data_IF_037065156882
#
_entry.id   IF_037065156882
#
_cell.length_a   1.000
_cell.length_b   1.000
_cell.length_c   1.000
_cell.angle_alpha   90.00
_cell.angle_beta   90.00
_cell.angle_gamma   90.00
#
_symmetry.space_group_name_H-M   'P 1'
#
loop_
_entity.id
_entity.type
_entity.pdbx_description
1 polymer ?
#
# COMPACT_ATOMS: atom_id res chain seq x y z
N UNK A 1 -0.02 -23.13 12.98
CA UNK A 1 0.06 -21.93 14.06
C UNK A 1 -0.48 -20.72 13.78
N UNK A 2 -1.07 -20.39 14.68
CA UNK A 2 -2.42 -18.90 14.87
C UNK A 2 -1.25 -17.79 14.35
N UNK A 3 0.00 -17.58 14.66
CA UNK A 3 0.71 -16.60 14.68
C UNK A 3 1.46 -15.91 13.44
N UNK A 4 1.50 -17.39 12.35
CA UNK A 4 2.05 -17.16 11.32
C UNK A 4 0.95 -16.39 10.56
N UNK A 5 -0.49 -16.59 11.37
CA UNK A 5 -1.11 -16.24 10.06
C UNK A 5 -1.32 -15.00 10.38
N UNK A 6 -0.82 -14.24 11.04
CA UNK A 6 -1.09 -12.71 11.46
C UNK A 6 0.34 -11.74 10.34
N UNK A 7 1.32 -13.02 10.20
CA UNK A 7 2.29 -12.29 9.27
C UNK A 7 2.02 -12.60 7.44
N UNK A 8 1.55 -13.58 7.05
CA UNK A 8 0.88 -13.79 6.20
C UNK A 8 -0.32 -12.98 5.74
N UNK A 9 -1.29 -12.95 6.74
CA UNK A 9 -2.35 -11.59 6.58
C UNK A 9 -1.92 -10.58 5.96
N UNK A 10 -0.84 -10.03 6.88
CA UNK A 10 -0.29 -8.55 6.61
C UNK A 10 0.35 -8.62 4.99
N UNK A 11 1.04 -9.32 4.94
CA UNK A 11 2.02 -9.94 3.23
C UNK A 11 0.43 -9.81 2.19
N UNK A 12 -0.57 -10.32 2.56
CA UNK A 12 -1.17 -10.62 1.11
C UNK A 12 -2.20 -9.94 1.08
N UNK A 13 -2.30 -8.84 2.53
CA UNK A 13 -3.53 -7.73 2.55
C UNK A 13 -3.38 -6.59 2.39
N UNK A 14 -1.60 -6.19 3.20
CA UNK A 14 -1.38 -5.01 3.95
C UNK A 14 -1.86 -4.07 4.72
N UNK A 15 -2.12 -5.29 5.62
CA UNK A 15 -3.37 -4.56 6.90
C UNK A 15 -2.86 -5.59 7.79
N UNK A 16 -3.05 -4.89 9.23
CA UNK A 16 -3.45 -5.63 10.69
C UNK A 16 -4.78 -5.31 11.01
N UNK A 17 -5.54 -6.11 11.06
CA UNK A 17 -6.96 -6.45 11.60
C UNK A 17 -7.59 -5.35 10.75
N UNK A 18 -7.42 -5.65 9.49
CA UNK A 18 -8.22 -4.64 8.45
C UNK A 18 -7.78 -2.95 8.53
N UNK A 19 -6.40 -2.57 9.40
CA UNK A 19 -6.14 -1.63 9.36
C UNK A 19 -5.02 -1.25 8.44
N UNK A 20 -4.64 -0.04 7.55
CA UNK A 20 -3.62 0.04 6.76
C UNK A 20 -2.78 1.46 6.85
N UNK A 21 -2.01 1.31 6.24
CA UNK A 21 -1.28 2.96 6.16
C UNK A 21 -2.30 3.84 5.58
N UNK A 22 -3.33 4.23 5.35
CA UNK A 22 -4.00 4.71 5.18
C UNK A 22 -5.18 4.94 6.09
N UNK A 23 -5.31 4.19 7.04
CA UNK A 23 -5.86 4.18 8.29
C UNK A 23 -5.55 5.75 9.30
N UNK A 24 -7.12 6.36 9.90
CA UNK A 24 -6.94 7.04 10.53
C UNK A 24 -6.74 6.93 11.61
N UNK A 25 -6.00 7.83 12.47
CA UNK A 25 -5.81 7.49 14.43
C UNK A 25 -6.94 7.25 14.93
N UNK A 26 -8.05 7.69 14.27
CA UNK A 26 -9.52 6.89 15.40
C UNK A 26 -9.38 5.52 14.85
N UNK A 27 -9.83 5.29 13.56
CA UNK A 27 -9.99 3.95 13.49
C UNK A 27 -8.47 2.98 13.49
N UNK A 28 -7.77 3.62 13.53
CA UNK A 28 -6.60 2.30 14.64
C UNK A 28 -6.67 2.67 15.98
N UNK A 29 -7.34 3.75 17.06
CA UNK A 29 -7.64 3.90 18.23
C UNK A 29 -8.59 2.87 18.59
N UNK A 30 -9.62 2.72 17.46
CA UNK A 30 -10.98 2.06 17.66
C UNK A 30 -10.50 0.60 17.98
N UNK A 31 -9.19 -0.19 17.56
CA UNK A 31 -9.57 -1.27 17.64
C UNK A 31 -8.10 -1.99 18.06
N UNK A 32 -7.43 -0.97 17.80
CA UNK A 32 -5.48 -1.17 18.67
C UNK A 32 -6.06 -0.97 20.00
N UNK A 33 -6.69 0.29 20.67
CA UNK A 33 -6.66 1.12 21.53
C UNK A 33 -5.78 2.59 21.46
N UNK A 34 -5.68 3.24 22.16
CA UNK A 34 -5.00 4.32 22.07
C UNK A 34 -3.43 4.93 22.09
N UNK A 35 -3.26 5.42 20.92
CA UNK A 35 -1.66 6.08 20.47
C UNK A 35 -1.38 6.87 21.57
N UNK A 36 0.14 7.10 21.68
CA UNK A 36 0.91 8.15 21.86
C UNK A 36 1.13 9.31 20.68
N UNK A 37 1.38 10.26 21.34
CA UNK A 37 2.28 11.48 20.97
C UNK A 37 3.58 11.44 21.25
N UNK A 38 4.45 11.66 20.72
CA UNK A 38 6.14 11.68 20.66
C UNK A 38 6.52 12.95 20.41
N UNK A 39 7.52 13.61 20.49
CA UNK A 39 8.46 14.48 19.85
C UNK A 39 9.39 13.87 19.44
N UNK A 40 9.31 14.29 18.57
CA UNK A 40 10.65 13.97 16.86
C UNK A 40 11.60 15.04 17.28
N UNK A 41 11.44 16.47 16.74
CA UNK A 41 12.04 17.26 16.69
C UNK A 41 11.84 18.05 17.54
N UNK A 42 12.17 19.86 17.94
CA UNK A 42 12.07 20.68 18.14
C UNK A 42 10.32 21.71 17.53
N UNK A 43 10.07 21.46 16.13
CA UNK A 43 9.30 21.99 15.16
C UNK A 43 8.55 20.31 14.80
N UNK A 44 9.00 18.99 14.89
CA UNK A 44 7.79 17.97 14.13
C UNK A 44 7.75 16.89 15.73
N UNK A 45 6.31 16.89 15.81
CA UNK A 45 5.78 16.21 16.53
C UNK A 45 5.25 14.82 15.93
N UNK A 46 5.38 13.72 16.30
CA UNK A 46 4.75 12.08 15.35
C UNK A 46 3.64 11.79 15.97
N UNK A 47 2.52 11.19 16.03
CA UNK A 47 2.05 10.56 16.87
C UNK A 47 2.08 8.97 16.27
N UNK A 48 2.56 7.61 17.01
CA UNK A 48 2.74 6.52 16.89
C UNK A 48 1.65 6.04 17.56
N UNK A 49 1.15 4.90 17.42
CA UNK A 49 1.03 3.26 17.47
C UNK A 49 1.50 2.64 17.59
N UNK A 50 2.31 2.08 18.97
CA UNK A 50 3.22 0.67 18.87
C UNK A 50 2.50 -0.55 19.88
N UNK A 51 1.82 -1.41 19.03
CA UNK A 51 1.51 -2.18 19.79
C UNK A 51 2.67 -3.63 20.31
N UNK A 52 4.14 -3.35 20.59
CA UNK A 52 4.71 -4.48 20.41
C UNK A 52 5.68 -4.80 18.92
N UNK A 53 4.52 -5.37 18.12
CA UNK A 53 4.89 -5.90 16.99
C UNK A 53 4.83 -4.97 15.61
N UNK A 54 3.14 -4.73 15.85
CA UNK A 54 3.02 -3.28 14.69
C UNK A 54 3.10 -1.99 15.25
N UNK A 55 3.24 -1.16 14.15
CA UNK A 55 3.66 0.25 14.45
C UNK A 55 2.69 0.60 13.32
N UNK A 56 2.20 2.21 13.82
CA UNK A 56 1.70 2.90 13.09
C UNK A 56 2.19 4.51 12.99
N UNK A 57 2.60 4.90 11.65
CA UNK A 57 3.11 6.79 12.65
C UNK A 57 1.89 7.41 11.38
N UNK A 58 1.76 9.08 12.23
CA UNK A 58 1.33 9.95 11.42
C UNK A 58 2.18 11.40 12.06
N UNK A 59 2.77 12.30 10.55
CA UNK A 59 2.80 13.60 10.99
C UNK A 59 1.76 14.19 12.09
N UNK A 60 2.11 14.96 12.50
CA UNK A 60 1.37 15.73 13.47
C UNK A 60 1.23 17.52 13.49
N UNK A 61 0.78 18.40 13.53
CA UNK A 61 -0.92 18.71 13.85
C UNK A 61 -2.04 17.84 12.47
N UNK A 62 -1.58 17.51 11.42
CA UNK A 62 -2.19 17.03 10.40
C UNK A 62 -1.42 15.61 9.73
N UNK A 63 -2.74 14.53 10.47
CA UNK A 63 -2.13 13.42 10.34
C UNK A 63 -2.27 12.79 9.70
N UNK A 64 -1.59 12.94 8.59
CA UNK A 64 -1.18 12.09 7.26
C UNK A 64 -0.69 10.88 7.80
N UNK A 65 -0.61 9.75 7.37
CA UNK A 65 0.12 8.34 7.48
C UNK A 65 1.08 8.16 6.90
N UNK A 66 1.84 8.41 7.93
CA UNK A 66 3.64 7.72 7.18
C UNK A 66 3.81 6.47 7.16
N UNK A 67 3.23 5.52 7.70
CA UNK A 67 3.37 4.07 7.62
C UNK A 67 2.79 3.35 8.23
N UNK A 68 2.45 2.28 7.72
CA UNK A 68 2.06 0.74 8.92
C UNK A 68 3.64 -0.07 8.40
N UNK A 69 3.89 -0.70 9.81
CA UNK A 69 5.18 -1.73 9.51
C UNK A 69 4.79 -2.67 10.81
N UNK A 70 4.78 -3.75 10.65
CA UNK A 70 5.22 -4.75 11.99
C UNK A 70 6.71 -5.16 11.86
N UNK A 71 7.41 -4.69 12.93
CA UNK A 71 8.43 -4.98 13.43
C UNK A 71 8.88 -6.65 13.99
N UNK A 72 8.75 -7.45 13.15
CA UNK A 72 9.07 -9.11 13.87
C UNK A 72 10.00 -9.28 14.62
N UNK A 73 11.13 -8.66 14.26
CA UNK A 73 12.70 -8.52 15.53
C UNK A 73 12.38 -8.02 16.74
N UNK A 74 11.22 -6.99 17.38
CA UNK A 74 10.49 -7.64 18.75
C UNK A 74 10.44 -8.59 18.93
N UNK A 75 10.07 -9.67 18.46
CA UNK A 75 9.41 -10.57 19.37
C UNK A 75 10.71 -11.34 20.13
N UNK A 76 11.81 -11.04 19.27
CA UNK A 76 13.10 -11.55 20.71
C UNK A 76 13.56 -10.22 21.39
N UNK A 77 13.18 -8.97 21.63
CA UNK A 77 13.57 -8.10 22.77
C UNK A 77 12.43 -7.71 23.26
N UNK A 78 11.17 -7.82 22.79
CA UNK A 78 9.68 -6.98 23.84
C UNK A 78 9.46 -8.36 24.81
N UNK A 79 10.38 -9.52 24.50
CA UNK A 79 9.87 -10.87 25.42
C UNK A 79 8.16 -11.24 24.94
N UNK A 80 7.66 -11.09 23.54
CA UNK A 80 6.59 -11.38 23.25
C UNK A 80 5.60 -10.77 23.53
N UNK A 81 5.63 -9.59 24.11
CA UNK A 81 4.37 -8.42 24.69
C UNK A 81 3.97 -7.35 23.06
N UNK A 82 2.89 -8.05 23.04
CA UNK A 82 2.06 -8.44 21.54
C UNK A 82 0.67 -7.62 21.98
N UNK A 83 0.18 -6.34 21.89
CA UNK A 83 -0.71 -5.40 22.28
C UNK A 83 -2.42 -6.44 22.04
N UNK A 84 -2.72 -6.81 23.22
CA UNK A 84 -4.19 -7.07 23.13
C UNK A 84 -5.18 -7.67 22.03
N UNK A 85 -5.17 -6.47 21.05
CA UNK A 85 -6.53 -6.86 20.02
C UNK A 85 -5.62 -8.18 19.08
N UNK A 86 -3.97 -8.25 18.83
CA UNK A 86 -3.67 -9.16 18.28
C UNK A 86 -3.43 -10.14 18.82
N UNK A 87 -3.30 -10.19 20.16
CA UNK A 87 -3.26 -11.48 20.57
C UNK A 87 -4.67 -12.33 21.02
N UNK A 88 -5.89 -11.65 21.03
CA UNK A 88 -6.94 -11.72 21.15
C UNK A 88 -7.32 -12.46 19.70
N UNK A 89 -6.76 -11.61 18.37
CA UNK A 89 -7.73 -12.49 17.05
C UNK A 89 -6.44 -13.80 16.79
N UNK A 90 -5.25 -13.42 17.41
CA UNK A 90 -3.99 -14.36 16.33
C UNK A 90 -3.84 -15.55 17.20
N UNK A 91 -4.08 -15.44 18.80
CA UNK A 91 -3.69 -16.27 19.64
C UNK A 91 -2.15 -15.72 20.47
N UNK A 92 -1.29 -16.24 20.86
CA UNK A 92 0.16 -15.93 21.51
C UNK A 92 0.75 -16.28 20.51
N UNK A 93 1.84 -15.21 20.25
CA UNK A 93 2.88 -14.91 19.61
C UNK A 93 4.18 -15.70 19.55
N UNK A 94 4.93 -16.43 19.10
CA UNK A 94 6.14 -16.99 19.01
C UNK A 94 7.40 -16.17 19.94
N UNK A 95 8.05 -16.66 20.72
CA UNK A 95 9.35 -15.49 20.95
C UNK A 95 10.64 -15.13 19.99
N UNK A 96 10.44 -15.94 18.41
CA UNK A 96 11.42 -16.11 17.58
C UNK A 96 10.60 -15.52 16.55
N UNK A 97 10.90 -14.58 15.30
CA UNK A 97 9.98 -14.06 14.27
C UNK A 97 10.33 -15.41 13.12
N UNK A 98 9.15 -15.69 12.22
CA UNK A 98 9.10 -17.01 11.15
C UNK A 98 10.42 -17.01 10.57
N UNK A 99 10.66 -17.48 10.06
CA UNK A 99 11.01 -17.93 9.00
C UNK A 99 11.10 -17.46 7.55
N UNK A 100 11.73 -16.72 6.59
CA UNK A 100 11.46 -16.62 5.29
C UNK A 100 10.37 -17.55 4.67
N UNK A 101 11.09 -18.90 4.96
CA UNK A 101 10.40 -19.97 4.58
C UNK A 101 9.27 -20.54 4.72
N UNK A 102 9.03 -20.27 5.90
CA UNK A 102 7.44 -20.50 6.70
C UNK A 102 6.71 -19.31 6.27
N UNK A 103 7.19 -18.00 6.24
CA UNK A 103 6.00 -17.14 5.47
C UNK A 103 5.87 -17.58 3.89
N UNK A 104 6.85 -17.66 3.77
CA UNK A 104 6.41 -18.27 1.97
C UNK A 104 5.65 -18.99 1.44
N UNK A 105 5.90 -20.26 2.38
CA UNK A 105 4.83 -21.53 2.33
C UNK A 105 3.32 -20.83 2.67
N UNK A 106 2.59 -19.97 3.96
CA UNK A 106 1.70 -19.45 3.99
C UNK A 106 1.56 -18.48 3.17
N UNK A 107 1.89 -18.10 2.21
CA UNK A 107 1.74 -16.51 1.68
C UNK A 107 1.54 -17.31 0.36
N UNK A 108 1.72 -18.28 -0.44
CA UNK A 108 1.57 -19.15 -0.77
C UNK A 108 0.37 -19.78 -0.94
N UNK A 109 0.28 -20.75 0.32
CA UNK A 109 -1.50 -20.98 0.50
C UNK A 109 -2.15 -20.60 0.42
N UNK A 110 -2.04 -19.08 0.32
CA UNK A 110 -3.57 -17.98 -0.07
C UNK A 110 -3.52 -18.17 -1.34
N UNK A 111 -2.64 -18.13 -2.36
CA UNK A 111 -2.88 -18.08 -3.62
C UNK A 111 -2.16 -16.57 -4.04
N UNK A 112 -0.78 -16.40 -3.35
CA UNK A 112 -0.37 -15.26 -3.38
C UNK A 112 1.72 -15.66 -3.45
N UNK A 113 1.78 -14.77 -4.06
CA UNK A 113 3.64 -15.04 -4.07
C UNK A 113 4.41 -14.20 -3.92
N UNK A 114 5.43 -14.68 -2.79
CA UNK A 114 6.67 -13.60 -2.40
C UNK A 114 7.63 -13.73 -3.37
N UNK A 115 7.92 -12.69 -4.01
CA UNK A 115 9.38 -12.40 -4.66
C UNK A 115 10.86 -12.22 -4.26
N UNK A 116 11.60 -13.03 -4.41
CA UNK A 116 12.69 -12.64 -3.20
C UNK A 116 13.38 -11.18 -4.42
N UNK A 117 13.60 -10.28 -3.61
CA UNK A 117 15.09 -9.31 -4.15
C UNK A 117 16.33 -9.66 -3.81
N UNK A 118 16.84 -10.11 -4.86
CA UNK A 118 18.27 -10.43 -4.96
C UNK A 118 19.55 -9.49 -4.22
N UNK A 119 18.73 -8.07 -4.06
CA UNK A 119 19.74 -7.28 -3.79
C UNK A 119 20.01 -7.50 -1.63
N UNK A 120 21.46 -7.26 -1.75
CA UNK A 120 21.66 -7.22 0.02
C UNK A 120 22.39 -6.26 0.37
N UNK A 121 21.97 -5.82 1.21
CA UNK A 121 22.35 -4.23 2.22
C UNK A 121 23.57 -4.69 2.60
N UNK A 122 23.86 -3.41 2.97
CA UNK A 122 25.35 -3.47 4.12
C UNK A 122 25.26 -4.35 5.22
N UNK A 123 23.79 -4.26 6.01
CA UNK A 123 23.75 -4.70 7.04
C UNK A 123 23.49 -6.19 7.11
N UNK A 124 23.35 -6.80 5.72
CA UNK A 124 22.99 -8.08 5.23
C UNK A 124 22.04 -8.44 5.65
N UNK A 125 20.83 -7.52 5.37
CA UNK A 125 19.47 -7.68 4.79
C UNK A 125 19.07 -8.15 3.72
N UNK A 126 18.17 -8.91 3.52
CA UNK A 126 17.67 -8.89 2.01
C UNK A 126 16.32 -9.19 2.35
N UNK A 127 15.84 -8.48 1.04
CA UNK A 127 14.51 -8.19 0.34
C UNK A 127 13.30 -9.22 -0.18
N UNK A 128 11.79 -9.65 0.03
CA UNK A 128 11.24 -9.83 -0.33
C UNK A 128 10.33 -9.31 -0.80
N UNK A 129 8.95 -9.17 -1.78
CA UNK A 129 8.29 -8.49 -2.09
C UNK A 129 6.90 -9.21 -2.79
N UNK A 130 5.60 -8.80 -2.11
CA UNK A 130 4.31 -9.13 -2.94
C UNK A 130 3.74 -8.09 -4.03
N UNK A 131 4.03 -8.69 -4.92
CA UNK A 131 3.91 -7.78 -6.12
C UNK A 131 2.73 -6.78 -6.89
N UNK A 132 1.66 -7.31 -5.74
CA UNK A 132 0.34 -6.77 -6.33
C UNK A 132 -0.42 -6.20 -5.30
N UNK A 133 0.18 -6.01 -4.17
CA UNK A 133 -0.37 -5.49 -2.61
C UNK A 133 0.41 -4.33 -2.19
N UNK A 134 2.06 -4.57 -2.83
CA UNK A 134 2.88 -3.54 -2.37
C UNK A 134 3.26 -3.71 -1.18
N UNK A 135 3.58 -5.12 -0.51
CA UNK A 135 4.00 -5.60 0.62
C UNK A 135 5.17 -5.98 0.87
N UNK A 136 6.36 -5.08 1.36
CA UNK A 136 7.69 -5.35 1.03
C UNK A 136 8.19 -6.19 2.58
N UNK A 137 9.26 -7.29 2.76
CA UNK A 137 9.46 -7.99 3.84
C UNK A 137 10.83 -8.05 3.78
N UNK A 138 11.25 -7.08 5.20
CA UNK A 138 13.18 -7.29 5.32
C UNK A 138 13.33 -8.70 6.18
N UNK A 139 14.31 -9.52 5.00
CA UNK A 139 14.42 -10.66 6.18
C UNK A 139 16.15 -10.76 6.23
N UNK A 140 16.64 -10.94 7.52
CA UNK A 140 17.74 -11.37 8.18
C UNK A 140 18.86 -12.49 7.41
N UNK A 141 20.14 -12.24 6.89
CA UNK A 141 20.80 -13.25 6.53
C UNK A 141 20.17 -13.99 7.71
N UNK A 142 20.60 -15.98 6.75
CA UNK A 142 21.18 -16.73 7.92
C UNK A 142 22.30 -17.03 8.24
N UNK A 143 22.79 -16.44 9.77
CA UNK A 143 23.53 -16.75 10.09
C UNK A 143 24.90 -18.41 10.02
N UNK A 144 23.64 -19.16 10.09
CA UNK A 144 24.39 -20.66 10.26
C UNK A 144 24.56 -20.89 8.28
N UNK A 145 23.93 -20.29 7.55
CA UNK A 145 24.18 -20.96 6.03
C UNK A 145 24.47 -19.41 4.92
N UNK A 146 25.73 -19.05 4.74
CA UNK A 146 25.80 -17.86 3.94
C UNK A 146 25.14 -18.10 2.41
N UNK A 147 24.41 -16.85 2.18
CA UNK A 147 23.80 -16.85 0.60
C UNK A 147 22.26 -16.93 1.34
N UNK A 148 21.99 -17.60 2.21
CA UNK A 148 20.38 -18.48 2.73
C UNK A 148 19.86 -16.93 3.13
N UNK A 149 18.40 -16.98 2.90
CA UNK A 149 16.99 -16.32 3.71
C UNK A 149 17.04 -16.89 5.01
N UNK A 150 17.16 -15.84 6.31
CA UNK A 150 16.87 -16.52 7.46
C UNK A 150 15.39 -15.61 8.00
N UNK A 151 15.62 -15.04 8.95
CA UNK A 151 13.80 -14.87 9.98
C UNK A 151 13.73 -13.68 9.40
N UNK A 152 12.22 -13.81 9.05
CA UNK A 152 11.53 -12.18 9.04
C UNK A 152 12.19 -11.10 10.03
N UNK A 153 12.52 -9.73 10.02
CA UNK A 153 13.18 -8.87 10.63
C UNK A 153 11.94 -7.76 10.36
N UNK A 154 11.17 -7.31 9.96
CA UNK A 154 9.55 -6.34 9.32
C UNK A 154 9.15 -6.67 7.90
N UNK A 155 7.77 -6.45 8.27
CA UNK A 155 6.94 -6.33 7.69
C UNK A 155 6.28 -4.57 7.11
N UNK A 156 6.76 -4.45 6.13
CA UNK A 156 6.33 -2.89 5.77
C UNK A 156 4.80 -2.73 4.47
N UNK A 157 3.93 -2.22 4.71
CA UNK A 157 3.13 -1.89 3.67
C UNK A 157 3.37 -0.40 3.19
N UNK A 158 3.98 -0.27 1.71
CA UNK A 158 4.30 0.44 1.48
C UNK A 158 3.44 1.39 1.20
N UNK A 159 3.92 2.79 1.65
CA UNK A 159 2.54 4.02 1.82
C UNK A 159 2.74 4.54 0.43
N UNK A 160 2.11 3.83 -0.71
CA UNK A 160 2.37 4.27 -2.28
C UNK A 160 3.60 4.92 -2.57
N UNK A 161 4.46 4.81 -1.89
CA UNK A 161 5.98 4.96 -2.14
C UNK A 161 7.41 4.07 -2.44
N UNK A 162 6.72 2.71 -2.55
CA UNK A 162 7.01 1.87 -4.00
C UNK A 162 6.77 2.81 -5.44
N UNK A 163 7.90 3.99 -5.22
CA UNK A 163 7.92 4.81 -6.45
C UNK A 163 8.96 3.87 -7.49
N UNK A 164 8.54 4.18 -8.52
CA UNK A 164 8.68 3.63 -10.01
C UNK A 164 10.04 3.51 -9.92
N UNK A 165 10.98 3.75 -8.97
CA UNK A 165 12.79 3.42 -8.70
C UNK A 165 12.68 1.77 -8.27
N UNK A 166 12.03 1.55 -7.02
CA UNK A 166 12.83 0.13 -6.12
C UNK A 166 12.82 -1.33 -6.88
N UNK A 167 12.04 -1.34 -7.73
CA UNK A 167 12.38 -3.03 -8.44
C UNK A 167 12.77 -2.34 -9.92
N UNK A 168 13.57 -2.03 -10.43
CA UNK A 168 14.11 -1.60 -11.84
C UNK A 168 15.11 -3.04 -11.75
N UNK A 169 14.78 -4.01 -12.42
CA UNK A 169 15.87 -5.10 -12.73
C UNK A 169 17.10 -4.49 -13.44
N UNK A 170 18.18 -4.37 -13.02
CA UNK A 170 19.34 -3.86 -13.44
C UNK A 170 19.87 -3.91 -14.89
N UNK A 171 20.48 -3.08 -15.40
CA UNK A 171 20.72 -3.37 -16.75
C UNK A 171 19.33 -2.40 -18.21
N UNK A 172 18.17 -2.20 -17.62
CA UNK A 172 17.30 -1.07 -18.84
C UNK A 172 17.65 0.58 -17.86
N UNK A 173 17.99 0.51 -16.67
CA UNK A 173 18.30 1.88 -16.49
C UNK A 173 18.70 2.84 -17.62
N UNK A 174 19.98 2.92 -17.99
CA UNK A 174 20.57 3.59 -18.81
C UNK A 174 19.91 4.16 -20.14
N UNK A 175 19.03 3.18 -20.89
CA UNK A 175 18.31 3.90 -21.53
C UNK A 175 16.95 4.52 -21.54
N UNK A 176 16.41 4.11 -19.98
CA UNK A 176 15.27 4.89 -19.51
C UNK A 176 16.32 6.66 -19.56
N UNK A 177 17.18 6.35 -18.83
CA UNK A 177 18.24 8.07 -18.88
C UNK A 177 17.99 8.60 -20.08
N UNK A 178 18.83 8.03 -21.07
CA UNK A 178 18.29 8.72 -22.19
C UNK A 178 17.37 9.34 -23.04
N UNK A 179 16.22 7.99 -22.61
CA UNK A 179 14.72 8.79 -23.23
C UNK A 179 14.25 9.91 -22.48
N UNK A 180 14.74 9.74 -20.80
CA UNK A 180 14.24 10.75 -19.92
C UNK A 180 14.85 12.73 -20.40
N UNK A 181 16.35 12.25 -20.47
CA UNK A 181 16.89 13.08 -21.03
C UNK A 181 16.78 13.92 -22.81
N UNK A 182 16.03 13.16 -23.43
CA UNK A 182 15.80 13.51 -24.50
C UNK A 182 14.42 14.41 -24.19
N UNK A 183 13.40 13.40 -23.78
CA UNK A 183 12.10 13.98 -23.55
C UNK A 183 12.43 15.68 -22.56
N UNK A 184 13.44 15.74 -21.99
CA UNK A 184 13.38 17.12 -20.76
C UNK A 184 13.63 18.42 -22.24
N UNK A 185 14.33 17.94 -23.84
CA UNK A 185 14.14 18.64 -23.99
C UNK A 185 13.14 19.40 -25.13
N UNK A 186 12.23 18.69 -25.27
CA UNK A 186 10.97 18.57 -26.34
C UNK A 186 9.78 19.38 -26.14
N UNK A 187 9.34 20.28 -26.75
CA UNK A 187 7.67 20.49 -26.52
C UNK A 187 6.88 19.52 -26.29
N UNK A 188 5.89 20.09 -25.53
CA UNK A 188 4.57 18.47 -25.15
C UNK A 188 4.18 18.44 -26.90
N UNK A 189 4.16 18.72 -28.10
CA UNK A 189 3.73 17.93 -28.71
C UNK A 189 4.60 17.44 -29.86
N UNK A 190 6.00 17.01 -29.60
CA UNK A 190 6.98 16.58 -29.65
C UNK A 190 7.02 15.17 -28.82
N UNK A 191 6.59 15.47 -27.46
CA UNK A 191 7.05 14.51 -26.57
C UNK A 191 5.41 13.55 -26.81
N UNK A 192 4.63 13.92 -27.34
CA UNK A 192 3.57 13.07 -28.15
C UNK A 192 3.48 12.64 -29.23
N UNK A 193 4.11 13.07 -30.15
CA UNK A 193 4.32 12.75 -31.21
C UNK A 193 5.94 11.36 -31.32
N UNK A 194 6.74 11.78 -30.24
CA UNK A 194 8.02 10.77 -29.86
C UNK A 194 6.71 9.32 -29.18
N UNK A 195 6.24 9.62 -27.93
CA UNK A 195 5.49 8.63 -27.60
C UNK A 195 4.77 7.81 -28.73
N UNK A 196 3.67 8.19 -29.57
CA UNK A 196 2.75 7.69 -30.33
C UNK A 196 4.21 6.32 -31.48
N UNK A 197 5.14 6.80 -31.28
CA UNK A 197 6.23 6.38 -32.25
C UNK A 197 7.09 5.20 -31.35
N UNK A 198 6.72 5.37 -29.97
CA UNK A 198 7.54 4.33 -29.48
C UNK A 198 6.78 3.59 -28.04
N UNK A 199 5.47 3.98 -27.76
CA UNK A 199 4.92 3.17 -27.24
C UNK A 199 5.03 1.88 -27.77
N UNK A 200 5.43 0.74 -26.57
CA UNK A 200 5.37 -0.77 -27.32
C UNK A 200 4.22 -1.37 -26.96
N UNK A 201 4.22 -2.23 -27.90
CA UNK A 201 2.71 -3.54 -27.51
C UNK A 201 2.88 -4.05 -26.90
N UNK A 202 4.56 -4.57 -26.30
CA UNK A 202 3.87 -5.90 -25.17
C UNK A 202 4.88 -5.30 -23.66
N UNK A 203 4.70 -5.11 -22.97
CA UNK A 203 5.26 -4.42 -21.57
C UNK A 203 5.08 -3.65 -21.33
N UNK A 204 3.61 -2.43 -21.85
CA UNK A 204 3.49 -1.84 -21.56
C UNK A 204 3.72 -0.58 -20.43
N UNK A 205 2.72 -1.31 -19.71
CA UNK A 205 2.96 -0.64 -18.04
C UNK A 205 4.24 -0.60 -17.45
N UNK A 206 5.49 -1.53 -17.77
CA UNK A 206 6.66 -1.79 -17.35
C UNK A 206 6.85 -0.54 -18.59
N UNK A 207 7.33 -0.64 -19.26
CA UNK A 207 8.12 0.33 -20.09
C UNK A 207 7.78 2.18 -19.65
N UNK A 208 5.58 2.76 -19.50
CA UNK A 208 6.13 3.75 -18.87
C UNK A 208 6.06 3.80 -17.69
N UNK A 209 6.32 2.76 -16.64
CA UNK A 209 6.88 3.46 -15.32
C UNK A 209 8.09 3.55 -15.26
N UNK A 210 9.19 2.87 -16.39
CA UNK A 210 10.87 2.78 -16.60
C UNK A 210 10.38 5.00 -16.91
N UNK A 211 9.37 5.35 -18.06
CA UNK A 211 9.68 6.18 -18.71
C UNK A 211 9.13 7.55 -17.56
N UNK A 212 8.94 7.08 -16.49
CA UNK A 212 8.26 8.31 -15.74
C UNK A 212 8.96 8.11 -14.51
N UNK A 213 10.04 6.73 -14.36
CA UNK A 213 10.62 6.85 -12.82
C UNK A 213 11.36 8.06 -12.76
N UNK A 214 12.30 8.50 -13.66
CA UNK A 214 13.45 9.51 -13.52
C UNK A 214 12.81 11.18 -13.27
N UNK A 215 11.89 11.22 -13.34
CA UNK A 215 10.98 12.61 -13.30
C UNK A 215 10.48 12.41 -11.97
N UNK A 216 10.75 13.76 -11.14
CA UNK A 216 10.53 13.88 -9.69
C UNK A 216 8.99 14.51 -10.23
N UNK A 217 8.77 14.50 -8.74
CA UNK A 217 7.10 14.33 -8.36
C UNK A 217 7.11 15.95 -8.58
N UNK A 218 7.28 17.00 -8.91
CA UNK A 218 7.23 18.22 -8.87
C UNK A 218 7.80 18.94 -10.35
N UNK A 219 8.42 17.69 -11.19
CA UNK A 219 8.78 17.83 -12.29
C UNK A 219 7.64 18.40 -13.62
N UNK A 220 7.37 19.20 -14.08
CA UNK A 220 6.34 19.65 -15.14
C UNK A 220 5.88 18.48 -15.72
N UNK A 221 6.83 17.58 -16.59
CA UNK A 221 6.96 16.68 -17.44
C UNK A 221 6.00 15.44 -16.74
N UNK A 222 5.74 15.24 -15.61
CA UNK A 222 5.71 14.44 -15.05
C UNK A 222 4.00 14.32 -14.96
N UNK A 223 3.53 15.02 -15.09
CA UNK A 223 1.90 14.84 -14.99
C UNK A 223 1.31 14.92 -16.59
N UNK A 224 2.33 15.46 -17.38
CA UNK A 224 1.58 15.87 -18.77
C UNK A 224 2.18 13.75 -19.37
N UNK A 225 3.20 12.99 -18.88
CA UNK A 225 3.03 11.75 -19.52
C UNK A 225 2.42 10.84 -18.41
N UNK A 226 1.82 11.45 -17.35
CA UNK A 226 0.79 10.81 -16.89
C UNK A 226 -0.76 10.69 -17.42
N UNK A 227 -0.99 11.69 -17.62
CA UNK A 227 -2.59 12.23 -18.92
C UNK A 227 -2.03 11.47 -19.68
N UNK A 228 -0.89 11.59 -20.61
CA UNK A 228 -0.53 10.92 -21.44
C UNK A 228 -1.09 8.98 -21.14
N UNK A 229 -0.89 8.51 -20.23
CA UNK A 229 -0.52 7.34 -19.69
C UNK A 229 -2.21 7.14 -19.53
N UNK A 230 -2.86 7.59 -18.59
CA UNK A 230 -4.10 7.63 -18.89
C UNK A 230 -4.78 7.97 -20.04
N UNK A 231 -5.14 8.61 -21.02
CA UNK A 231 -5.54 8.69 -21.95
C UNK A 231 -5.66 7.36 -23.24
N UNK A 232 -4.25 6.67 -22.76
CA UNK A 232 -3.62 5.26 -23.08
C UNK A 232 -4.31 4.24 -22.89
N UNK A 233 -5.10 4.53 -22.11
CA UNK A 233 -4.97 3.41 -20.76
C UNK A 233 -3.94 2.21 -20.58
N UNK A 234 -2.79 3.04 -20.30
CA UNK A 234 -1.51 1.96 -20.03
C UNK A 234 -1.88 1.32 -18.91
N UNK A 235 -2.56 1.65 -18.23
CA UNK A 235 -2.40 0.81 -16.34
C UNK A 235 -4.04 0.09 -16.58
N UNK A 236 -4.11 -0.86 -15.54
CA UNK A 236 -5.53 -1.01 -15.19
C UNK A 236 -6.44 0.20 -14.77
N UNK A 237 -7.20 -0.19 -14.73
CA UNK A 237 -8.73 0.93 -14.79
C UNK A 237 -8.11 1.24 -13.40
N UNK A 238 -8.44 2.66 -12.98
CA UNK A 238 -8.83 3.94 -12.30
C UNK A 238 -6.90 4.20 -11.74
N UNK A 239 -5.97 3.39 -12.07
CA UNK A 239 -4.29 3.51 -11.60
C UNK A 239 -3.90 4.89 -12.72
N UNK A 240 -4.04 4.70 -13.65
CA UNK A 240 -3.75 6.01 -14.52
C UNK A 240 -4.25 7.22 -13.80
N UNK A 241 -5.42 7.46 -13.56
CA UNK A 241 -6.01 8.42 -13.16
C UNK A 241 -5.51 8.78 -11.44
N UNK A 242 -5.10 7.52 -10.78
CA UNK A 242 -5.06 8.16 -9.71
C UNK A 242 -3.36 8.95 -9.33
N UNK A 243 -2.19 7.65 -10.03
CA UNK A 243 -1.27 8.45 -10.42
C UNK A 243 -1.22 9.87 -10.87
N UNK A 244 -2.30 10.89 -11.62
CA UNK A 244 -2.48 11.65 -12.54
C UNK A 244 -2.34 12.53 -10.91
N UNK A 245 -3.56 12.08 -9.98
CA UNK A 245 -3.92 13.27 -8.81
C UNK A 245 -2.70 13.02 -8.24
N UNK A 246 -2.11 12.14 -7.94
CA UNK A 246 -1.15 12.55 -7.03
C UNK A 246 -0.08 13.49 -7.60
N UNK A 247 0.17 13.49 -8.93
CA UNK A 247 1.05 14.25 -8.89
C UNK A 247 1.02 16.06 -9.53
N UNK A 248 -0.53 16.18 -9.23
CA UNK A 248 -1.29 17.38 -9.88
C UNK A 248 -1.13 18.22 -8.32
N UNK A 249 -0.86 19.38 -8.28
CA UNK A 249 -0.90 20.07 -7.51
C UNK A 249 -2.52 20.25 -7.06
N UNK A 250 -2.40 20.70 -5.58
CA UNK A 250 -3.90 20.97 -5.33
C UNK A 250 -4.84 21.76 -6.10
N UNK A 251 -4.30 22.75 -6.81
CA UNK A 251 -4.94 23.92 -7.73
C UNK A 251 -5.05 23.87 -9.03
N UNK A 252 -4.52 22.52 -9.30
CA UNK A 252 -4.62 22.26 -11.16
C UNK A 252 -5.75 22.11 -11.48
N UNK A 253 -5.93 23.20 -12.48
CA UNK A 253 -7.15 22.38 -13.32
C UNK A 253 -7.64 21.36 -14.01
N UNK A 254 -6.37 20.17 -14.23
CA UNK A 254 -6.62 18.73 -14.46
C UNK A 254 -7.34 18.35 -13.07
N UNK A 255 -7.35 18.54 -12.28
CA UNK A 255 -7.71 17.44 -10.85
C UNK A 255 -9.11 17.20 -11.13
N UNK A 256 -10.16 18.23 -11.59
CA UNK A 256 -11.23 17.51 -11.63
C UNK A 256 -11.59 16.03 -13.10
N UNK A 257 -10.77 16.84 -13.86
CA UNK A 257 -11.11 15.81 -15.15
C UNK A 257 -9.91 14.50 -14.58
N UNK A 258 -9.06 14.29 -14.16
CA UNK A 258 -8.71 13.06 -13.58
C UNK A 258 -9.56 12.34 -12.87
N UNK A 259 -10.02 12.87 -11.76
CA UNK A 259 -11.16 12.44 -10.86
C UNK A 259 -12.13 11.79 -11.21
N UNK A 260 -12.61 12.69 -12.92
CA UNK A 260 -14.00 11.82 -13.73
C UNK A 260 -13.46 10.95 -14.43
N UNK A 261 -11.99 10.49 -14.95
CA UNK A 261 -11.72 9.58 -15.77
C UNK A 261 -11.46 8.60 -14.36
N UNK A 262 -10.88 8.53 -13.09
CA UNK A 262 -11.44 7.44 -12.21
C UNK A 262 -12.63 6.77 -12.22
N UNK A 263 -14.03 7.67 -11.85
CA UNK A 263 -15.37 7.58 -11.57
C UNK A 263 -15.34 6.86 -13.06
N UNK A 264 -15.53 7.14 -14.05
CA UNK A 264 -16.10 6.99 -15.84
C UNK A 264 -15.14 5.68 -15.54
N UNK A 265 -14.12 4.99 -15.24
CA UNK A 265 -13.37 3.71 -15.29
C UNK A 265 -12.26 3.12 -14.15
N UNK A 266 -13.46 3.00 -12.98
CA UNK A 266 -12.98 2.96 -11.14
C UNK A 266 -12.40 1.09 -12.02
N UNK A 267 -11.81 0.34 -10.86
CA UNK A 267 -11.03 -1.04 -10.70
C UNK A 267 -12.40 -1.90 -10.65
N UNK A 268 -13.71 -1.69 -10.15
CA UNK A 268 -14.90 -2.48 -10.49
C UNK A 268 -16.08 -1.49 -10.41
N UNK A 269 -16.86 -2.53 -10.61
CA UNK A 269 -18.56 -0.76 -10.65
C UNK A 269 -18.95 -1.07 -9.17
N UNK A 270 -19.13 -0.07 -8.85
CA UNK A 270 -19.87 0.09 -7.36
C UNK A 270 -20.27 -1.04 -6.36
N UNK A 271 -21.54 -1.60 -7.38
CA UNK A 271 -22.11 -2.91 -6.45
C UNK A 271 -21.08 -4.01 -6.33
N UNK A 272 -20.33 -3.96 -7.10
CA UNK A 272 -19.43 -5.45 -6.91
C UNK A 272 -18.29 -4.83 -5.45
N UNK A 273 -18.06 -3.08 -6.23
CA UNK A 273 -16.99 -2.86 -4.75
C UNK A 273 -18.11 -3.15 -2.82
N UNK A 274 -18.94 -2.78 -3.16
CA UNK A 274 -19.85 -3.05 -2.41
C UNK A 274 -20.23 -4.58 -1.36
N UNK A 275 -20.19 -5.54 -2.43
CA UNK A 275 -20.28 -6.57 -2.53
C UNK A 275 -18.67 -7.12 -2.00
N UNK A 276 -17.75 -6.39 -2.19
CA UNK A 276 -15.81 -6.70 -1.65
C UNK A 276 -16.26 -5.91 -0.53
N UNK A 277 -16.59 -5.23 0.07
CA UNK A 277 -16.58 -4.40 1.43
C UNK A 277 -17.83 -4.95 2.45
N UNK A 278 -18.27 -5.68 1.59
CA UNK A 278 -19.49 -6.34 2.80
C UNK A 278 -19.57 -8.43 2.84
N UNK A 279 -18.80 -8.48 1.74
CA UNK A 279 -18.98 -10.02 1.89
C UNK A 279 -18.29 -11.02 2.97
N UNK A 280 -19.09 -12.45 2.88
CA UNK A 280 -18.54 -13.16 3.96
C UNK A 280 -17.12 -13.71 4.07
N UNK A 281 -16.06 -13.42 2.58
CA UNK A 281 -15.01 -14.15 2.27
C UNK A 281 -14.59 -13.33 1.42
N UNK A 282 -13.12 -13.32 0.75
CA UNK A 282 -12.68 -13.40 -0.32
C UNK A 282 -12.00 -14.00 -0.95
N UNK A 283 -11.72 -14.39 -2.51
CA UNK A 283 -11.22 -15.07 -2.61
C UNK A 283 -9.94 -14.00 -3.21
N UNK A 284 -7.97 -14.89 -3.54
CA UNK A 284 -7.39 -14.01 -3.75
C UNK A 284 -7.48 -12.63 -4.51
N UNK A 285 -7.85 -12.72 -5.68
CA UNK A 285 -8.23 -11.91 -6.79
C UNK A 285 -9.07 -10.79 -5.94
N UNK A 286 -10.10 -11.18 -5.31
CA UNK A 286 -10.57 -9.96 -4.47
C UNK A 286 -9.98 -8.97 -3.69
N UNK A 287 -9.50 -9.90 -2.81
CA UNK A 287 -8.38 -9.40 -2.03
C UNK A 287 -7.63 -8.05 -2.70
N UNK A 288 -6.99 -8.67 -3.87
CA UNK A 288 -5.94 -7.44 -4.78
C UNK A 288 -6.91 -6.46 -4.96
N UNK A 289 -8.01 -7.07 -5.41
CA UNK A 289 -8.82 -5.72 -6.18
C UNK A 289 -9.52 -4.93 -5.18
N UNK A 290 -9.59 -5.39 -3.79
CA UNK A 290 -10.57 -4.67 -2.52
C UNK A 290 -8.93 -3.70 -1.81
N UNK A 291 -7.78 -4.50 -2.26
CA UNK A 291 -6.67 -3.79 -1.70
C UNK A 291 -6.53 -2.18 -3.16
N UNK A 292 -6.52 -2.66 -4.42
CA UNK A 292 -6.15 -1.60 -5.26
C UNK A 292 -7.68 -0.31 -5.18
N UNK A 293 -8.84 -0.95 -4.67
CA UNK A 293 -9.85 0.05 -4.55
C UNK A 293 -9.80 0.51 -3.13
N UNK A 294 -9.34 0.69 -1.87
CA UNK A 294 -9.35 1.15 -1.04
C UNK A 294 -8.02 2.26 -0.94
N UNK A 295 -6.66 1.74 -1.59
CA UNK A 295 -5.56 2.59 -1.97
C UNK A 295 -6.16 3.79 -2.92
N UNK A 296 -6.95 3.45 -4.22
CA UNK A 296 -7.31 4.61 -4.76
C UNK A 296 -8.51 5.39 -4.30
N UNK A 297 -9.10 4.82 -3.32
CA UNK A 297 -10.40 5.84 -2.62
C UNK A 297 -9.44 6.59 -1.59
N UNK A 298 -8.81 6.10 -1.02
CA UNK A 298 -8.36 6.94 -0.01
C UNK A 298 -7.02 8.16 -1.16
N UNK A 299 -6.54 7.85 -2.23
CA UNK A 299 -6.40 8.84 -2.80
C UNK A 299 -7.51 10.22 -3.46
N UNK A 300 -8.52 9.29 -3.62
CA UNK A 300 -9.79 10.43 -3.89
C UNK A 300 -10.10 11.34 -2.98
N UNK A 301 -10.30 10.92 -1.70
CA UNK A 301 -10.20 11.17 -0.50
C UNK A 301 -9.63 12.64 -0.08
N UNK A 302 -8.49 12.29 -0.31
CA UNK A 302 -7.61 13.25 0.05
C UNK A 302 -7.47 14.97 -1.21
N UNK A 303 -8.11 14.36 -2.52
CA UNK A 303 -8.52 15.07 -3.25
C UNK A 303 -9.95 15.92 -3.15
N UNK A 304 -11.08 15.19 -2.24
CA UNK A 304 -11.84 15.70 -2.44
C UNK A 304 -12.34 17.13 -2.27
N UNK A 305 -11.43 18.11 -0.77
CA UNK A 305 -11.91 19.08 -0.56
C UNK A 305 -11.59 20.67 -1.84
N UNK A 306 -11.40 19.92 -2.99
CA UNK A 306 -10.49 20.73 -4.03
C UNK A 306 -11.89 20.68 -4.95
N UNK A 307 -12.68 19.69 -5.17
CA UNK A 307 -13.31 19.27 -6.38
C UNK A 307 -14.82 19.73 -6.20
N UNK A 308 -15.34 20.39 -7.52
CA UNK A 308 -16.87 20.37 -7.36
C UNK A 308 -17.66 19.35 -6.99
N UNK A 309 -18.69 20.49 -6.58
CA UNK A 309 -20.00 19.63 -5.67
C UNK A 309 -20.29 18.34 -6.08
N UNK A 310 -20.42 18.34 -7.85
CA UNK A 310 -20.79 17.36 -8.31
C UNK A 310 -20.16 16.40 -8.23
N UNK A 311 -18.95 16.38 -8.38
CA UNK A 311 -17.86 15.11 -8.24
C UNK A 311 -17.70 14.60 -6.71
N UNK A 312 -17.56 15.92 -5.81
CA UNK A 312 -17.23 15.23 -4.61
C UNK A 312 -18.66 14.37 -3.75
N UNK A 313 -19.79 15.00 -4.53
CA UNK A 313 -20.67 14.20 -4.26
C UNK A 313 -20.88 12.76 -4.88
N UNK A 314 -20.36 12.42 -5.84
CA UNK A 314 -20.64 11.52 -6.96
C UNK A 314 -19.23 9.91 -6.08
N UNK A 315 -18.27 11.10 -5.39
CA UNK A 315 -17.08 10.16 -4.49
C UNK A 315 -18.29 10.07 -3.20
N UNK A 316 -19.38 10.18 -2.46
CA UNK A 316 -19.51 9.64 -1.51
C UNK A 316 -19.63 8.81 -0.86
N UNK A 317 -20.40 7.56 -1.92
CA UNK A 317 -20.43 6.11 -2.28
C UNK A 317 -19.27 5.53 -2.05
N UNK A 318 -18.42 5.91 -2.40
CA UNK A 318 -17.02 5.17 -2.50
C UNK A 318 -16.24 5.11 -1.58
N UNK A 319 -16.35 6.93 -1.17
CA UNK A 319 -15.54 6.85 0.93
C UNK A 319 -15.79 6.03 1.58
N UNK A 320 -17.52 5.90 1.60
CA UNK A 320 -18.50 5.22 2.55
C UNK A 320 -17.80 3.87 2.04
N UNK A 321 -17.32 3.01 1.55
CA UNK A 321 -16.91 1.70 1.54
C UNK A 321 -15.43 1.53 2.04
N UNK A 322 -14.44 2.99 1.87
CA UNK A 322 -13.23 2.41 2.19
C UNK A 322 -12.75 1.70 3.59
N UNK A 323 -13.35 1.78 4.68
CA UNK A 323 -13.06 1.57 6.22
C UNK A 323 -13.82 -0.15 5.73
N UNK A 324 -14.21 -0.53 5.48
CA UNK A 324 -14.71 -2.01 4.95
C UNK A 324 -13.95 -3.10 4.09
N UNK A 325 -13.53 -2.35 3.49
CA UNK A 325 -12.75 -3.25 2.18
C UNK A 325 -11.17 -3.59 3.01
N UNK A 326 -11.22 -4.89 2.76
CA UNK A 326 -10.52 -6.05 3.70
C UNK A 326 -10.38 -6.03 5.12
N UNK A 327 -11.32 -5.68 5.78
CA UNK A 327 -11.79 -5.43 7.17
C UNK A 327 -13.04 -6.61 7.57
N UNK A 328 -14.08 -6.22 6.75
CA UNK A 328 -14.97 -7.63 7.73
C UNK A 328 -14.91 -8.67 7.23
N UNK A 329 -14.63 -8.94 5.72
CA UNK A 329 -14.79 -10.54 4.91
C UNK A 329 -13.35 -11.07 5.70
N UNK A 330 -12.82 -10.53 6.11
CA UNK A 330 -11.34 -10.91 7.01
C UNK A 330 -11.17 -11.45 8.39
N UNK A 331 -11.69 -10.44 8.81
CA UNK A 331 -11.86 -10.27 10.42
C UNK A 331 -12.95 -9.49 10.93
N UNK A 332 -13.86 -10.26 10.94
CA UNK A 332 -15.70 -10.13 11.47
C UNK A 332 -15.08 -9.53 12.81
N UNK A 333 -16.03 -9.22 13.46
CA UNK A 333 -16.27 -8.16 14.64
C UNK A 333 -15.74 -8.97 15.63
N UNK A 334 -15.43 -9.31 16.65
CA UNK A 334 -15.36 -10.62 18.02
C UNK A 334 -17.34 -9.78 17.99
N UNK A 335 -17.80 -11.27 17.83
CA UNK A 335 -19.24 -11.03 18.52
C UNK A 335 -18.71 -10.40 20.23
N UNK A 336 -19.24 -9.10 20.28
CA UNK A 336 -19.31 -8.91 21.45
C UNK A 336 -20.66 -9.83 22.02
N UNK A 337 -20.29 -11.04 22.51
CA UNK A 337 -21.50 -11.74 23.54
C UNK A 337 -21.34 -10.54 24.63
N UNK A 338 -22.46 -9.36 23.98
CA UNK A 338 -23.92 -8.90 25.30
C UNK A 338 -24.05 -9.95 26.16
N UNK A 339 -23.11 -10.14 27.25
CA UNK A 339 -23.29 -11.12 28.57
C UNK A 339 -24.67 -10.17 29.00
N UNK A 340 -25.34 -10.66 28.54
CA UNK A 340 -27.11 -10.23 29.39
C UNK A 340 -26.36 -10.40 31.19
N UNK A 341 -25.74 -9.44 32.01
CA UNK A 341 -25.79 -9.77 33.16
C UNK A 341 -27.46 -10.36 33.49
N UNK A 342 -27.36 -11.35 34.06
CA UNK A 342 -28.28 -11.96 34.40
C UNK A 342 -28.48 -10.98 36.02
N UNK A 343 -29.20 -10.23 35.90
CA UNK A 343 -29.23 -9.10 37.16
C UNK A 343 -30.15 -10.89 37.92
N UNK A 344 -29.54 -11.28 39.15
CA UNK A 344 -30.10 -12.18 40.07
C UNK A 344 -30.54 -11.55 41.02
#
# INVERSE_FOLDING_TARGET
>A
MTDLRFFADLVTTGTALGLDHTSTVAEVEAVLGPSQTWRLSRTQLRRTLHTGLVEFAWDWPDPEPLGLSARAGNLFTARGRVGEALTAHYGRFRRKPPTFTELRVAVAARGFTLVPDNSITPDNFRYAYEPTIGTSVTISADPEVPGEYGRIWSITGTTHRTDLTYHHPPGRQQGFADRARFLKSQSPGQIRTWLHRHDPSTDRTTWWRQLIAPFPRDHPLRPLLLAEALNRKVNPPGVDAVNLILALPPEDPALPTAVRAWLDNPPAALPEAERLAHGPSLTPDEIRLSRRLRDQIHVLTGANPRLPHDLAAALDPWKALRPNLLRYPLFARPRHRLHKARTH
#
